data_IF_431450962092
#
_entry.id   IF_431450962092
#
_cell.length_a   1.000
_cell.length_b   1.000
_cell.length_c   1.000
_cell.angle_alpha   90.00
_cell.angle_beta   90.00
_cell.angle_gamma   90.00
#
_symmetry.space_group_name_H-M   'P 1'
#
loop_
_entity.id
_entity.type
_entity.pdbx_description
1 polymer ?
#
# COMPACT_ATOMS: atom_id res chain seq x y z
N UNK A 1 38.60 31.37 -24.07
CA UNK A 1 38.07 32.34 -22.96
C UNK A 1 36.17 32.36 -23.24
N UNK A 2 35.77 32.29 -21.73
CA UNK A 2 34.49 32.33 -21.30
C UNK A 2 33.07 31.56 -21.99
N UNK A 3 32.14 31.16 -21.49
CA UNK A 3 32.14 30.65 -19.91
C UNK A 3 30.27 29.95 -19.96
N UNK A 4 30.55 29.70 -18.97
CA UNK A 4 28.92 28.92 -18.28
C UNK A 4 27.89 29.20 -18.86
N UNK A 5 27.01 27.77 -18.98
CA UNK A 5 25.08 28.37 -17.93
C UNK A 5 25.08 26.60 -17.66
N UNK A 6 24.47 26.93 -16.88
CA UNK A 6 24.02 25.84 -15.68
C UNK A 6 22.57 25.62 -16.57
N UNK A 7 21.52 24.88 -16.09
CA UNK A 7 20.63 24.47 -16.21
C UNK A 7 20.05 22.89 -14.97
N UNK A 8 19.96 23.50 -13.90
CA UNK A 8 19.47 22.64 -13.15
C UNK A 8 18.35 21.76 -13.80
N UNK A 9 17.89 20.79 -13.41
CA UNK A 9 17.37 19.63 -14.20
C UNK A 9 16.47 19.06 -12.86
N UNK A 10 15.96 19.46 -12.12
CA UNK A 10 15.23 18.87 -10.33
C UNK A 10 14.67 17.31 -10.73
N UNK A 11 15.06 16.61 -10.24
CA UNK A 11 15.06 14.71 -10.39
C UNK A 11 13.19 14.40 -10.74
N UNK A 12 13.21 14.00 -11.71
CA UNK A 12 11.86 13.00 -11.64
C UNK A 12 11.86 12.16 -11.15
N UNK A 13 11.08 11.09 -9.88
CA UNK A 13 11.20 10.06 -9.96
C UNK A 13 10.00 9.58 -10.81
N UNK A 14 10.02 9.15 -12.11
CA UNK A 14 9.01 8.15 -12.41
C UNK A 14 9.12 7.33 -12.36
N UNK A 15 7.55 6.30 -11.67
CA UNK A 15 6.90 5.03 -11.67
C UNK A 15 6.97 4.79 -12.95
N UNK A 16 8.27 3.71 -13.09
CA UNK A 16 8.15 2.59 -13.51
C UNK A 16 6.69 1.94 -14.40
N UNK A 17 5.86 2.95 -14.94
CA UNK A 17 5.01 1.74 -15.86
C UNK A 17 5.81 0.50 -16.66
N UNK A 18 5.60 -0.67 -16.69
CA UNK A 18 6.19 -1.60 -17.54
C UNK A 18 4.85 -1.30 -18.55
N UNK A 19 5.25 -1.33 -19.55
CA UNK A 19 4.42 -1.16 -20.95
C UNK A 19 3.89 -2.73 -21.53
N UNK A 20 2.93 -2.70 -21.24
CA UNK A 20 2.16 -3.69 -21.46
C UNK A 20 1.27 -3.59 -22.89
N UNK A 21 0.86 -3.81 -23.71
CA UNK A 21 0.44 -4.12 -25.47
C UNK A 21 -1.01 -3.21 -24.79
N UNK A 22 -1.56 -2.49 -25.84
CA UNK A 22 -2.88 -1.88 -25.48
C UNK A 22 -4.03 -3.44 -25.91
N UNK A 23 -3.39 -4.68 -26.45
CA UNK A 23 -4.21 -5.63 -26.40
C UNK A 23 -4.28 -6.27 -25.27
N UNK A 24 -3.15 -6.16 -24.41
CA UNK A 24 -3.47 -6.74 -22.75
C UNK A 24 -4.95 -6.32 -22.20
N UNK A 25 -4.52 -4.71 -22.55
CA UNK A 25 -5.65 -3.70 -22.11
C UNK A 25 -7.42 -3.82 -21.88
N UNK A 26 -7.82 -4.14 -23.67
CA UNK A 26 -8.59 -4.79 -24.55
C UNK A 26 -8.97 -5.63 -23.86
N UNK A 27 -8.17 -7.04 -23.77
CA UNK A 27 -8.44 -7.84 -23.27
C UNK A 27 -9.07 -8.44 -21.93
N UNK A 28 -8.91 -7.15 -20.94
CA UNK A 28 -9.48 -7.16 -19.93
C UNK A 28 -10.84 -6.24 -19.44
N UNK A 29 -10.95 -5.51 -20.42
CA UNK A 29 -11.94 -4.79 -20.47
C UNK A 29 -13.29 -5.57 -21.64
N UNK A 30 -12.91 -6.42 -22.37
CA UNK A 30 -13.69 -7.41 -23.69
C UNK A 30 -14.38 -8.64 -22.53
N UNK A 31 -14.01 -8.50 -21.24
CA UNK A 31 -14.69 -9.70 -20.21
C UNK A 31 -15.93 -9.07 -19.04
N UNK A 32 -16.25 -7.40 -19.54
CA UNK A 32 -17.26 -6.96 -18.96
C UNK A 32 -18.46 -7.59 -19.83
N UNK A 33 -18.83 -8.81 -19.85
CA UNK A 33 -20.16 -9.78 -19.91
C UNK A 33 -21.13 -11.01 -19.53
N UNK A 34 -21.40 -10.05 -18.73
CA UNK A 34 -22.30 -10.92 -17.83
C UNK A 34 -21.90 -12.41 -16.84
N UNK A 35 -21.59 -12.42 -15.92
CA UNK A 35 -21.49 -14.00 -15.56
C UNK A 35 -21.01 -13.72 -13.98
N UNK A 36 -21.95 -13.74 -12.90
CA UNK A 36 -21.89 -13.71 -11.86
C UNK A 36 -20.61 -14.42 -11.12
N UNK A 37 -19.64 -13.92 -11.19
CA UNK A 37 -18.21 -13.79 -10.33
C UNK A 37 -18.34 -14.54 -9.09
N UNK A 38 -18.02 -15.91 -8.71
CA UNK A 38 -17.85 -16.13 -7.93
C UNK A 38 -16.96 -15.32 -6.30
N UNK A 39 -16.11 -14.71 -7.32
CA UNK A 39 -15.44 -13.64 -6.34
C UNK A 39 -16.07 -12.50 -6.34
N UNK A 40 -17.25 -12.53 -6.72
CA UNK A 40 -17.96 -10.79 -6.27
C UNK A 40 -19.08 -11.22 -5.79
N UNK A 41 -19.68 -12.65 -5.78
CA UNK A 41 -20.01 -13.25 -4.19
C UNK A 41 -19.90 -13.44 -2.93
N UNK A 42 -18.54 -13.76 -2.83
CA UNK A 42 -17.45 -13.83 -1.93
C UNK A 42 -17.10 -11.97 -1.71
N UNK A 43 -16.99 -11.36 -2.68
CA UNK A 43 -16.82 -10.13 -2.15
C UNK A 43 -17.97 -9.30 -1.50
N UNK A 44 -19.23 -9.67 -1.90
CA UNK A 44 -20.26 -9.29 -1.09
C UNK A 44 -20.35 -9.68 0.08
N UNK A 45 -20.16 -11.12 0.00
CA UNK A 45 -20.06 -11.53 1.56
C UNK A 45 -19.53 -11.50 2.60
N UNK A 46 -18.08 -11.13 1.72
CA UNK A 46 -17.31 -10.71 3.07
C UNK A 46 -17.17 -9.06 2.93
N UNK A 47 -17.65 -7.61 2.46
CA UNK A 47 -18.00 -6.73 2.17
C UNK A 47 -19.00 -6.17 2.24
N UNK A 48 -19.91 -6.77 2.55
CA UNK A 48 -21.70 -6.76 2.42
C UNK A 48 -21.89 -6.14 4.11
N UNK A 49 -20.75 -6.57 4.76
CA UNK A 49 -21.06 -5.78 6.17
C UNK A 49 -20.65 -4.17 6.54
N UNK A 50 -19.71 -3.70 5.54
CA UNK A 50 -19.62 -2.54 5.20
C UNK A 50 -20.67 -1.49 5.64
N UNK A 51 -21.73 -1.95 5.45
CA UNK A 51 -23.19 -0.56 5.82
C UNK A 51 -23.55 -1.21 7.10
N UNK A 52 -22.66 -0.72 7.79
CA UNK A 52 -22.84 0.22 9.46
C UNK A 52 -22.30 -0.66 10.56
N UNK A 53 -20.74 -0.70 10.10
CA UNK A 53 -19.17 -0.57 11.04
C UNK A 53 -19.23 1.05 11.59
N UNK A 54 -19.01 0.58 12.49
CA UNK A 54 -18.80 2.48 13.23
C UNK A 54 -17.60 2.59 13.35
N UNK A 55 -17.08 4.10 13.21
CA UNK A 55 -15.64 4.31 13.15
C UNK A 55 -14.97 3.60 14.53
N UNK A 56 -15.55 3.49 15.58
CA UNK A 56 -15.24 2.98 16.83
C UNK A 56 -14.70 1.31 17.00
N UNK A 57 -15.46 0.46 16.03
CA UNK A 57 -15.50 -0.78 15.12
C UNK A 57 -14.12 -0.81 14.89
N UNK A 58 -13.91 -0.06 13.89
CA UNK A 58 -12.67 0.43 12.53
C UNK A 58 -11.81 0.78 13.43
N UNK A 59 -11.78 1.34 14.92
CA UNK A 59 -10.49 1.50 15.64
C UNK A 59 -10.53 0.33 16.58
N UNK A 60 -11.14 -0.73 17.07
CA UNK A 60 -10.86 -1.48 17.24
C UNK A 60 -10.66 -2.54 16.56
N UNK A 61 -11.12 -2.83 15.35
CA UNK A 61 -10.24 -3.58 14.57
C UNK A 61 -8.76 -3.16 13.83
N UNK A 62 -8.38 -2.01 14.14
CA UNK A 62 -7.08 -1.61 13.91
C UNK A 62 -6.12 -1.53 15.29
N UNK A 63 -6.78 -1.80 16.26
CA UNK A 63 -6.35 -1.88 17.39
C UNK A 63 -5.36 -3.63 17.55
N UNK A 64 -6.70 -4.27 17.43
CA UNK A 64 -6.51 -5.84 17.01
C UNK A 64 -5.45 -6.00 16.20
N UNK A 65 -5.59 -5.42 15.01
CA UNK A 65 -4.73 -5.92 13.94
C UNK A 65 -3.18 -5.52 14.18
N UNK A 66 -3.06 -4.26 14.65
CA UNK A 66 -1.50 -4.11 15.36
C UNK A 66 -1.00 -4.69 16.79
N UNK A 67 -1.80 -5.79 17.39
CA UNK A 67 -1.44 -6.94 18.33
C UNK A 67 -1.34 -7.81 18.01
N UNK A 68 -1.03 -7.84 16.28
CA UNK A 68 -1.03 -9.33 15.40
C UNK A 68 0.38 -9.95 15.72
N UNK A 69 1.20 -10.80 16.14
CA UNK A 69 3.05 -11.37 16.33
C UNK A 69 3.46 -10.84 14.92
N UNK A 70 2.72 -11.53 13.36
CA UNK A 70 3.56 -11.17 12.39
C UNK A 70 4.17 -10.20 11.92
N UNK A 71 3.15 -8.70 12.50
CA UNK A 71 3.92 -7.53 12.32
C UNK A 71 4.73 -6.85 13.54
N UNK A 72 4.74 -7.49 14.36
CA UNK A 72 5.54 -6.61 15.64
C UNK A 72 7.33 -6.50 15.17
N UNK A 73 7.82 -7.03 14.11
CA UNK A 73 8.73 -6.68 14.02
C UNK A 73 9.11 -4.96 13.43
N UNK A 74 8.11 -4.91 12.23
CA UNK A 74 7.73 -3.58 11.73
C UNK A 74 7.51 -2.45 12.72
N UNK A 75 6.28 -2.95 13.29
CA UNK A 75 6.07 -1.97 13.96
C UNK A 75 6.49 -1.52 15.32
N UNK A 76 7.83 -2.25 15.92
CA UNK A 76 8.52 -1.54 16.31
C UNK A 76 9.73 -1.61 16.19
N UNK A 77 9.73 -1.48 15.05
CA UNK A 77 11.13 -1.17 14.32
C UNK A 77 11.59 0.17 14.07
N UNK A 78 12.46 0.89 13.36
CA UNK A 78 13.03 2.04 13.19
C UNK A 78 11.69 2.96 12.41
N UNK A 79 11.03 2.17 11.15
CA UNK A 79 9.95 2.35 10.44
C UNK A 79 8.56 2.65 10.77
N UNK A 80 8.58 2.10 12.34
CA UNK A 80 7.03 1.23 12.61
C UNK A 80 6.63 2.25 12.90
N UNK A 81 6.89 3.57 13.34
CA UNK A 81 5.89 4.78 13.40
C UNK A 81 5.19 5.45 11.71
N UNK A 82 5.39 5.43 11.08
CA UNK A 82 5.12 5.44 9.82
C UNK A 82 4.08 3.92 8.88
N UNK A 83 4.55 3.15 9.29
CA UNK A 83 4.07 1.49 9.28
C UNK A 83 2.77 1.90 10.16
N UNK A 84 2.87 2.09 11.19
CA UNK A 84 1.53 1.89 12.28
C UNK A 84 0.76 3.40 11.44
N UNK A 85 0.69 4.39 11.34
CA UNK A 85 0.10 5.23 10.79
C UNK A 85 -0.75 5.01 9.22
N UNK A 86 -0.24 4.03 8.45
CA UNK A 86 -0.34 4.14 7.15
C UNK A 86 -1.40 2.91 6.96
N UNK A 87 -0.82 1.38 8.13
CA UNK A 87 -1.73 0.37 8.19
C UNK A 87 -3.16 0.98 8.95
N UNK A 88 -3.46 1.90 9.93
CA UNK A 88 -4.32 2.03 10.85
C UNK A 88 -5.41 2.68 9.70
N UNK A 89 -4.66 3.87 8.40
CA UNK A 89 -5.24 4.44 7.81
C UNK A 89 -6.21 3.70 6.90
N UNK A 90 -5.43 2.44 6.57
CA UNK A 90 -5.69 1.49 5.54
C UNK A 90 -6.96 1.12 6.45
N UNK A 91 -6.82 0.41 7.25
CA UNK A 91 -7.96 -0.54 8.30
C UNK A 91 -9.40 0.88 8.50
N UNK A 92 -8.92 1.47 8.28
CA UNK A 92 -9.59 2.78 8.60
C UNK A 92 -10.87 3.30 7.41
N UNK A 93 -9.51 3.13 6.12
CA UNK A 93 -10.39 3.68 4.55
C UNK A 93 -11.80 2.96 4.71
N UNK A 94 -12.41 4.32 4.00
CA UNK A 94 -14.03 3.91 3.58
C UNK A 94 -14.12 3.75 1.94
N UNK A 95 -12.91 4.15 1.42
CA UNK A 95 -12.86 4.61 -0.22
C UNK A 95 -12.93 3.24 -1.03
N UNK A 96 -14.13 3.03 -1.76
CA UNK A 96 -14.09 2.47 -3.05
C UNK A 96 -12.65 1.27 -3.03
N UNK A 97 -11.74 2.05 -3.23
CA UNK A 97 -10.57 1.21 -3.58
C UNK A 97 -9.85 1.79 -2.00
N UNK A 98 -9.67 0.67 -1.40
CA UNK A 98 -9.16 0.45 0.23
C UNK A 98 -7.73 1.29 0.20
N UNK A 99 -7.65 2.02 1.24
CA UNK A 99 -6.75 3.08 1.36
C UNK A 99 -6.14 3.85 -0.07
N UNK A 100 -7.18 3.93 -0.89
CA UNK A 100 -6.62 5.43 -2.01
C UNK A 100 -6.50 6.58 -1.25
N UNK A 101 -6.90 7.14 -0.10
CA UNK A 101 -7.42 8.00 0.59
C UNK A 101 -5.62 7.85 1.57
N UNK A 102 -4.88 7.34 1.96
CA UNK A 102 -3.85 6.50 2.31
C UNK A 102 -2.20 6.41 1.76
N UNK A 103 -2.90 7.08 0.49
CA UNK A 103 -1.19 6.90 -0.33
C UNK A 103 -0.29 7.90 0.88
N UNK A 104 -0.37 9.01 1.10
CA UNK A 104 0.77 9.74 1.43
C UNK A 104 1.47 9.20 3.06
N UNK A 105 0.76 8.80 3.82
CA UNK A 105 1.06 7.52 4.61
C UNK A 105 2.15 6.66 4.04
N UNK A 106 1.70 5.72 3.32
CA UNK A 106 2.55 4.89 2.72
C UNK A 106 3.90 5.25 2.27
N UNK A 107 3.50 6.59 1.54
CA UNK A 107 4.75 6.89 1.12
C UNK A 107 5.52 7.27 1.99
N UNK A 108 5.48 8.02 2.87
CA UNK A 108 6.25 8.13 4.59
C UNK A 108 6.67 7.24 5.02
N UNK A 109 6.27 5.42 4.86
CA UNK A 109 6.77 4.81 5.27
C UNK A 109 7.53 4.28 4.34
N UNK A 110 7.31 4.18 2.97
CA UNK A 110 8.29 3.44 1.96
C UNK A 110 9.84 4.71 1.89
N UNK A 111 9.47 6.24 2.17
CA UNK A 111 10.49 6.93 2.02
C UNK A 111 11.49 6.65 3.79
N UNK A 112 10.86 6.34 4.60
CA UNK A 112 11.38 5.69 5.84
C UNK A 112 12.75 4.80 5.25
N UNK A 113 11.83 3.63 4.89
CA UNK A 113 12.57 2.29 4.58
C UNK A 113 13.55 2.65 3.35
N UNK A 114 13.48 3.42 2.65
CA UNK A 114 14.81 3.43 1.59
C UNK A 114 15.80 4.40 2.31
N UNK A 115 15.16 5.32 3.58
CA UNK A 115 16.44 6.03 4.13
C UNK A 115 17.58 4.96 5.28
N UNK A 116 16.81 3.82 5.32
CA UNK A 116 17.14 2.99 6.51
C UNK A 116 17.53 1.10 5.43
N UNK A 117 18.29 1.44 4.61
CA UNK A 117 18.55 -0.05 4.22
C UNK A 117 18.64 -1.16 4.71
N UNK A 118 19.54 -0.63 6.05
CA UNK A 118 20.23 -1.72 6.74
C UNK A 118 19.32 -2.49 7.83
N UNK A 119 18.01 -2.58 7.82
CA UNK A 119 16.58 -2.81 8.45
C UNK A 119 16.32 -3.97 6.99
N UNK A 120 16.76 -3.74 5.96
CA UNK A 120 16.29 -4.73 5.08
C UNK A 120 16.59 -6.12 4.41
N UNK A 121 18.54 -5.54 5.33
CA UNK A 121 19.27 -6.66 5.18
C UNK A 121 18.97 -7.48 6.81
N UNK A 122 18.74 -7.36 7.65
CA UNK A 122 18.66 -7.85 8.87
C UNK A 122 17.41 -8.48 8.71
N UNK A 123 16.38 -8.27 7.76
CA UNK A 123 15.16 -9.25 7.37
C UNK A 123 15.39 -10.19 6.71
N UNK A 124 16.67 -10.56 5.60
CA UNK A 124 17.10 -11.06 4.92
C UNK A 124 17.82 -12.52 5.18
N UNK A 125 18.78 -11.95 6.46
CA UNK A 125 19.30 -12.51 7.21
C UNK A 125 19.14 -13.89 8.13
N UNK A 126 17.77 -13.46 8.21
CA UNK A 126 16.99 -14.24 9.12
C UNK A 126 16.56 -15.90 8.14
N UNK A 127 16.55 -16.04 6.89
CA UNK A 127 16.50 -16.86 5.80
C UNK A 127 18.02 -17.86 5.94
N UNK A 128 18.94 -17.81 6.46
CA UNK A 128 19.82 -18.35 7.05
C UNK A 128 20.34 -19.20 8.07
N UNK A 129 19.77 -19.10 8.86
CA UNK A 129 19.52 -20.59 10.13
C UNK A 129 18.97 -21.52 10.60
#
# INVERSE_FOLDING_TARGET
MASAQRSNDLGGVEPAVRPGSNEELQKARSQSGGGENPFEALAEEALGGLDGISEEDLEAKAREALECPCIDGIKNGPCGASFVDAFVCYIKSREEEKGSDCLEKFVAMQSCMVAHPEILEEMQDDEES
#
